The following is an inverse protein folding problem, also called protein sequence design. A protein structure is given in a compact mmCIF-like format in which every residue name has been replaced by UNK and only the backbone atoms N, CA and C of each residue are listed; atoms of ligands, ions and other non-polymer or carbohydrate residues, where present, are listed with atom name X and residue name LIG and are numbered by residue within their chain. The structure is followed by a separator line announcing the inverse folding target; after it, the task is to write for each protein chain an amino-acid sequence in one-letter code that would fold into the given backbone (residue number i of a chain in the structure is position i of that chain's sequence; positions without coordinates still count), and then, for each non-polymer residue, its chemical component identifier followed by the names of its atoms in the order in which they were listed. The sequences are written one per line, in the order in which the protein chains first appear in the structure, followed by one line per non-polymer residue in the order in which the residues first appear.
data_IF_665830752282
#
_entry.id   IF_665830752282
#
_cell.length_a   1.000
_cell.length_b   1.000
_cell.length_c   1.000
_cell.angle_alpha   90.00
_cell.angle_beta   90.00
_cell.angle_gamma   90.00
#
_symmetry.space_group_name_H-M   'P 1'
#
loop_
_entity.id
_entity.type
_entity.pdbx_description
1 polymer ?
#
# COMPACT_ATOMS: atom_id res chain seq x y z
N UNK A 1 22.72 13.62 3.69
CA UNK A 1 21.65 14.25 5.02
C UNK A 1 20.33 13.76 4.98
N UNK A 2 20.08 12.42 5.14
CA UNK A 2 18.70 11.52 4.94
C UNK A 2 17.73 12.17 6.15
N UNK A 3 16.34 12.25 5.45
CA UNK A 3 15.22 12.35 5.80
C UNK A 3 14.93 11.05 6.40
N UNK A 4 14.46 10.99 7.48
CA UNK A 4 13.61 9.79 8.21
C UNK A 4 12.32 9.73 7.69
N UNK A 5 12.02 8.88 7.09
CA UNK A 5 10.75 8.34 6.74
C UNK A 5 10.17 7.07 8.10
N UNK A 6 9.28 7.70 8.61
CA UNK A 6 8.71 6.56 9.79
C UNK A 6 7.39 6.16 9.29
N UNK A 7 7.00 5.04 9.19
CA UNK A 7 6.03 4.14 9.09
C UNK A 7 4.75 4.50 10.33
N UNK A 8 3.88 5.08 10.42
CA UNK A 8 3.40 5.64 11.46
C UNK A 8 1.78 4.77 12.18
N UNK A 9 1.27 4.49 10.39
CA UNK A 9 0.34 3.87 10.79
C UNK A 9 0.01 2.25 10.48
N UNK A 10 -0.34 1.56 11.51
CA UNK A 10 -0.55 -0.26 11.73
C UNK A 10 -2.02 -0.46 11.87
N UNK A 11 -2.94 0.07 10.40
CA UNK A 11 -3.87 -0.51 9.77
C UNK A 11 -3.38 -0.74 8.55
N UNK A 12 -4.40 -2.28 7.75
CA UNK A 12 -4.15 -2.37 6.86
C UNK A 12 -4.70 -2.28 5.24
N UNK A 13 -5.40 -1.08 6.03
CA UNK A 13 -6.77 -0.17 4.71
C UNK A 13 -5.98 1.22 4.72
N UNK A 14 -5.24 1.54 5.46
CA UNK A 14 -3.97 2.82 5.51
C UNK A 14 -2.97 2.70 6.09
N UNK A 15 -2.07 3.66 5.74
CA UNK A 15 -0.61 3.54 5.51
C UNK A 15 -0.23 4.93 5.19
N UNK A 16 0.52 5.41 6.64
CA UNK A 16 1.07 6.81 6.46
C UNK A 16 2.66 6.68 6.55
N UNK A 17 3.38 7.35 6.03
CA UNK A 17 4.57 7.64 6.23
C UNK A 17 4.98 9.08 6.47
N UNK A 18 5.47 9.09 7.81
CA UNK A 18 6.04 10.57 8.17
C UNK A 18 7.41 10.92 7.74
N UNK A 19 7.15 12.22 7.08
CA UNK A 19 8.57 12.95 6.80
C UNK A 19 9.07 14.14 7.76
N UNK A 20 10.01 13.81 9.08
CA UNK A 20 10.24 14.87 9.64
C UNK A 20 11.32 15.62 8.85
N UNK A 21 11.63 16.79 8.98
CA UNK A 21 12.09 17.96 8.36
C UNK A 21 12.95 18.28 9.62
N UNK A 22 14.40 18.64 9.63
CA UNK A 22 15.26 19.90 9.76
C UNK A 22 15.55 21.14 9.26
N UNK A 23 14.77 21.15 8.34
CA UNK A 23 14.45 22.48 7.07
C UNK A 23 13.26 22.67 6.70
N UNK A 24 12.88 23.44 6.37
CA UNK A 24 11.27 23.76 5.87
C UNK A 24 11.34 23.75 4.01
N UNK A 25 12.61 24.19 3.61
CA UNK A 25 11.95 24.27 2.20
C UNK A 25 12.25 22.67 1.38
N UNK A 26 13.32 22.06 2.11
CA UNK A 26 13.32 20.55 1.39
C UNK A 26 12.31 19.45 1.95
N UNK A 27 11.61 19.74 2.47
CA UNK A 27 10.40 18.80 3.15
C UNK A 27 9.14 18.65 2.05
N UNK A 28 8.72 19.57 1.82
CA UNK A 28 7.94 19.98 0.41
C UNK A 28 8.52 19.55 -0.95
N UNK A 29 9.69 19.94 -1.35
CA UNK A 29 10.18 19.29 -2.28
C UNK A 29 10.44 17.57 -2.30
N UNK A 30 10.63 17.36 -1.19
CA UNK A 30 10.64 15.63 -1.12
C UNK A 30 9.43 14.75 -0.95
N UNK A 31 8.64 15.40 0.23
CA UNK A 31 7.43 14.86 0.15
C UNK A 31 6.90 14.94 -1.48
N UNK A 32 6.85 16.12 -1.92
CA UNK A 32 6.27 16.18 -4.02
C UNK A 32 6.53 14.91 -4.50
N UNK A 33 8.19 14.64 -4.62
CA UNK A 33 8.55 13.84 -5.47
C UNK A 33 8.61 12.21 -4.73
N UNK A 34 8.20 11.94 -3.51
CA UNK A 34 7.77 11.00 -2.91
C UNK A 34 6.72 10.21 -3.38
N UNK A 35 5.51 11.53 -3.15
CA UNK A 35 3.73 11.56 -3.41
C UNK A 35 4.16 10.74 -4.86
N UNK A 36 4.58 11.68 -5.72
CA UNK A 36 4.38 11.47 -7.36
C UNK A 36 5.22 9.76 -7.81
N UNK A 37 6.44 9.16 -7.49
CA UNK A 37 6.88 8.27 -6.92
C UNK A 37 5.46 7.25 -6.84
N UNK A 38 5.08 7.36 -5.37
CA UNK A 38 4.00 6.51 -5.65
C UNK A 38 2.74 6.28 -6.04
N UNK A 39 2.36 7.55 -6.96
CA UNK A 39 1.05 7.76 -7.58
C UNK A 39 1.66 6.51 -9.07
N UNK A 40 2.88 6.56 -8.77
CA UNK A 40 2.79 6.14 -10.68
C UNK A 40 3.56 4.59 -9.95
N UNK A 41 4.01 4.32 -8.84
CA UNK A 41 4.61 2.70 -9.08
C UNK A 41 3.29 1.91 -7.96
N UNK A 42 2.13 2.82 -7.85
CA UNK A 42 0.59 1.52 -7.23
C UNK A 42 0.45 1.27 -8.23
N UNK A 43 -0.23 -0.26 -8.32
CA UNK A 43 -0.60 -0.90 -8.97
C UNK A 43 -2.90 -0.51 -9.04
N UNK A 44 -2.65 -0.68 -10.08
CA UNK A 44 -3.92 0.00 -10.44
C UNK A 44 -4.98 -1.62 -10.67
N UNK A 45 -6.29 -1.32 -10.11
CA UNK A 45 -7.73 -2.03 -10.71
C UNK A 45 -8.47 -1.14 -11.10
N UNK A 46 -9.65 -0.35 -9.94
CA UNK A 46 -10.51 0.63 -10.14
C UNK A 46 -10.04 1.81 -9.97
N UNK A 47 -8.40 2.28 -9.72
CA UNK A 47 -8.37 3.59 -9.66
C UNK A 47 -8.47 4.11 -7.95
N UNK A 48 -9.30 3.81 -7.30
CA UNK A 48 -9.80 3.62 -6.02
C UNK A 48 -8.53 4.28 -5.07
N UNK A 49 -7.81 3.11 -4.72
CA UNK A 49 -5.98 3.29 -4.00
C UNK A 49 -5.52 4.17 -4.89
N UNK A 50 -5.05 4.48 -5.83
CA UNK A 50 -4.69 5.92 -6.23
C UNK A 50 -5.14 7.14 -5.92
N UNK A 51 -6.26 7.68 -6.25
CA UNK A 51 -6.77 8.30 -5.65
C UNK A 51 -6.86 8.93 -4.76
N UNK A 52 -7.03 8.00 -3.62
CA UNK A 52 -6.86 7.74 -2.12
C UNK A 52 -5.12 7.87 -1.22
N UNK A 53 -4.30 8.22 -2.66
CA UNK A 53 -2.75 8.46 -2.36
C UNK A 53 -2.71 10.13 -2.12
N UNK A 54 -2.48 10.56 -1.19
CA UNK A 54 -2.21 12.10 -1.07
C UNK A 54 -1.19 12.69 -0.02
N UNK A 55 -1.31 14.09 0.44
CA UNK A 55 0.17 14.49 1.44
C UNK A 55 -1.22 15.16 2.53
N UNK A 56 -0.76 15.05 3.65
CA UNK A 56 -1.21 15.90 4.71
C UNK A 56 0.21 16.08 5.45
N UNK A 57 0.36 17.90 5.94
CA UNK A 57 0.82 18.98 6.43
C UNK A 57 0.35 18.98 8.29
N UNK A 58 1.52 19.00 8.75
CA UNK A 58 1.13 19.25 10.55
C UNK A 58 2.51 20.00 10.67
N UNK A 59 2.18 20.03 12.06
CA UNK A 59 3.56 20.48 13.37
C UNK A 59 2.75 19.93 14.18
N UNK A 60 3.79 19.69 14.96
CA UNK A 60 4.28 18.66 16.59
C UNK A 60 5.17 19.64 17.35
N UNK A 61 5.48 19.15 18.40
CA UNK A 61 6.55 19.45 19.30
C UNK A 61 7.76 19.50 18.88
N UNK A 62 8.03 18.87 17.84
CA UNK A 62 9.40 19.04 17.28
C UNK A 62 9.66 19.67 16.33
N UNK A 63 8.91 19.73 15.41
CA UNK A 63 8.54 21.08 14.15
C UNK A 63 7.54 20.72 13.33
N UNK A 64 7.34 21.22 11.90
CA UNK A 64 7.07 21.03 10.93
C UNK A 64 6.85 19.76 10.36
N UNK A 65 6.10 18.69 9.97
CA UNK A 65 6.08 17.64 9.35
C UNK A 65 5.07 17.50 7.95
N UNK A 66 5.39 16.52 7.09
CA UNK A 66 4.45 15.95 6.08
C UNK A 66 4.33 14.70 5.99
N UNK A 67 3.02 13.82 6.04
CA UNK A 67 3.08 13.01 5.87
C UNK A 67 2.83 12.36 4.07
N UNK A 68 2.82 11.25 3.78
CA UNK A 68 2.23 10.70 2.95
C UNK A 68 1.31 9.65 3.10
N UNK A 69 -0.20 9.85 2.44
CA UNK A 69 -0.94 8.77 3.04
C UNK A 69 -1.91 8.46 2.58
N UNK A 70 -1.69 6.68 2.32
CA UNK A 70 -2.28 5.97 1.02
C UNK A 70 -3.65 5.10 1.78
N UNK A 71 -4.82 5.12 1.28
CA UNK A 71 -5.89 4.37 1.79
C UNK A 71 -7.05 5.43 2.09
N UNK A 72 -7.74 4.55 2.54
CA UNK A 72 -8.87 5.01 2.78
C UNK A 72 -9.83 3.82 3.75
N UNK A 73 -9.35 4.52 4.98
CA UNK A 73 -10.13 3.57 6.13
C UNK A 73 -11.38 3.01 5.90
N UNK A 74 -11.78 1.18 5.84
CA UNK A 74 -13.19 0.57 5.59
C UNK A 74 -13.38 0.47 3.82
N UNK A 75 -12.13 1.59 3.29
CA UNK A 75 -12.41 1.71 1.65
C UNK A 75 -11.38 0.16 1.26
N UNK A 76 -10.24 1.14 1.23
CA UNK A 76 -9.28 0.64 0.68
C UNK A 76 -8.56 -0.85 1.43
N UNK A 77 -9.31 -1.98 2.21
CA UNK A 77 -8.92 -3.03 2.60
C UNK A 77 -8.24 -3.86 2.11
N UNK A 78 -7.78 -3.78 0.89
CA UNK A 78 -6.92 -4.47 0.01
C UNK A 78 -5.22 -3.77 0.27
N UNK A 79 -5.23 -2.53 0.74
CA UNK A 79 -3.88 -2.11 0.88
C UNK A 79 -2.66 -2.45 1.46
N UNK A 80 -2.89 -3.03 2.30
CA UNK A 80 -1.88 -3.87 2.70
C UNK A 80 -1.54 -5.28 2.79
N UNK A 81 -2.17 -6.19 1.93
CA UNK A 81 -2.00 -6.96 0.86
C UNK A 81 -1.40 -6.79 -0.34
N UNK A 82 -1.61 -5.51 -1.23
CA UNK A 82 -1.06 -4.98 -2.57
C UNK A 82 0.01 -4.50 -1.65
N UNK A 83 0.05 -3.56 -0.52
CA UNK A 83 1.86 -3.49 -0.93
C UNK A 83 2.49 -4.11 -0.14
N UNK A 84 2.26 -4.99 1.09
CA UNK A 84 2.74 -6.09 1.42
C UNK A 84 3.26 -7.39 0.82
N UNK A 85 2.08 -7.56 0.08
CA UNK A 85 1.85 -9.24 0.21
C UNK A 85 1.08 -9.79 0.73
N UNK A 86 0.42 -11.16 0.37
CA UNK A 86 -0.05 -12.28 1.49
C UNK A 86 0.98 -13.69 1.54
N UNK A 87 0.86 -14.18 2.34
CA UNK A 87 1.85 -15.41 2.76
C UNK A 87 0.99 -16.41 1.89
N UNK A 88 1.68 -17.54 1.90
CA UNK A 88 0.65 -19.42 1.53
C UNK A 88 -0.51 -19.22 2.67
N UNK A 89 -1.70 -19.08 2.03
CA UNK A 89 -2.82 -19.52 2.28
C UNK A 89 -3.90 -20.51 2.21
N UNK A 90 -4.92 -20.69 2.59
CA UNK A 90 -5.89 -21.72 2.04
C UNK A 90 -7.16 -20.72 1.80
N UNK A 91 -7.54 -21.03 0.63
CA UNK A 91 -8.55 -20.40 0.04
C UNK A 91 -9.71 -21.33 -0.25
N UNK A 92 -11.13 -21.28 0.85
CA UNK A 92 -11.85 -22.49 0.91
C UNK A 92 -13.43 -21.57 0.44
N UNK A 93 -13.68 -22.80 -0.52
CA UNK A 93 -15.66 -22.44 -0.77
C UNK A 93 -16.39 -21.86 0.60
N UNK A 94 -16.69 -21.03 1.11
CA UNK A 94 -17.46 -20.39 2.33
C UNK A 94 -18.78 -20.81 2.32
N UNK A 95 -19.65 -19.78 1.38
CA UNK A 95 -21.19 -19.73 0.88
C UNK A 95 -21.74 -20.82 -0.12
N UNK A 96 -20.48 -22.14 -0.29
CA UNK A 96 -21.19 -22.50 -1.62
C UNK A 96 -20.56 -23.92 -1.58
N UNK A 97 -21.07 -25.04 -2.48
CA UNK A 97 -20.54 -26.22 -2.35
C UNK A 97 -18.73 -26.63 -2.61
N UNK A 98 -18.51 -25.69 -3.63
CA UNK A 98 -16.97 -25.95 -4.39
C UNK A 98 -16.44 -24.59 -4.89
N UNK A 99 -15.41 -24.27 -4.90
CA UNK A 99 -14.77 -23.17 -5.74
C UNK A 99 -15.06 -23.85 -7.32
N UNK A 100 -14.79 -23.16 -8.13
CA UNK A 100 -14.73 -23.80 -9.91
C UNK A 100 -13.52 -22.84 -10.43
N UNK A 101 -12.84 -23.97 -11.50
CA UNK A 101 -11.59 -23.26 -12.06
C UNK A 101 -11.70 -23.74 -13.27
N UNK A 102 -10.99 -23.21 -14.19
CA UNK A 102 -10.99 -23.98 -15.60
C UNK A 102 -9.40 -23.92 -16.12
N UNK A 103 -9.25 -25.34 -15.94
CA UNK A 103 -7.89 -26.07 -15.97
C UNK A 103 -7.72 -26.83 -17.31
N UNK A 104 -6.86 -26.65 -18.14
CA UNK A 104 -6.56 -27.37 -19.71
C UNK A 104 -7.91 -27.34 -20.22
N UNK A 105 -8.36 -26.11 -20.66
CA UNK A 105 -9.96 -26.28 -21.49
C UNK A 105 -11.15 -26.98 -20.50
N UNK A 106 -10.88 -27.71 -18.81
CA UNK A 106 -12.15 -28.59 -18.46
C UNK A 106 -12.68 -27.18 -17.34
N UNK A 107 -13.31 -27.77 -16.96
CA UNK A 107 -14.30 -27.21 -15.91
C UNK A 107 -13.79 -28.12 -14.42
N UNK A 108 -13.36 -27.66 -13.56
CA UNK A 108 -12.77 -28.49 -12.42
C UNK A 108 -13.09 -27.88 -10.95
N UNK A 109 -13.77 -28.74 -10.03
CA UNK A 109 -14.14 -28.12 -8.69
C UNK A 109 -13.49 -28.74 -7.44
N UNK A 110 -12.87 -27.52 -6.64
CA UNK A 110 -12.16 -28.09 -5.76
C UNK A 110 -13.66 -27.51 -3.80
N UNK A 111 -12.89 -27.81 -3.12
CA UNK A 111 -13.67 -27.72 -1.71
C UNK A 111 -12.50 -26.24 -1.35
N UNK A 112 -11.44 -26.56 -0.92
CA UNK A 112 -10.15 -25.73 -0.89
C UNK A 112 -9.48 -25.52 -2.01
N UNK A 113 -8.26 -24.21 -2.10
CA UNK A 113 -6.74 -24.50 -2.71
C UNK A 113 -6.12 -24.14 -1.69
N UNK A 114 -4.80 -24.40 -1.84
CA UNK A 114 -3.59 -23.70 -1.55
C UNK A 114 -3.38 -22.95 -2.38
N UNK A 115 -2.92 -21.70 -1.64
CA UNK A 115 -2.61 -20.83 -2.40
C UNK A 115 -1.50 -19.99 -1.62
N UNK A 116 0.40 -20.27 -2.55
CA UNK A 116 1.18 -19.87 -2.23
C UNK A 116 1.29 -18.54 -1.89
N UNK A 117 0.73 -17.31 -1.92
CA UNK A 117 0.82 -16.27 -1.57
C UNK A 117 0.37 -15.29 -2.64
N UNK A 118 1.00 -14.00 -2.72
CA UNK A 118 1.49 -13.02 -3.30
C UNK A 118 2.20 -12.28 -2.91
N UNK A 119 3.11 -11.74 -4.06
CA UNK A 119 4.47 -10.51 -3.09
C UNK A 119 3.61 -9.21 -3.57
N UNK A 120 3.92 -8.57 -2.45
CA UNK A 120 3.74 -7.10 -2.36
C UNK A 120 4.48 -6.40 -3.13
N UNK A 121 3.61 -5.16 -3.70
CA UNK A 121 4.47 -4.12 -4.93
C UNK A 121 5.65 -3.46 -3.81
N UNK A 122 4.91 -2.84 -2.52
CA UNK A 122 6.06 -2.34 -1.93
C UNK A 122 6.35 -0.67 -2.58
N UNK A 123 5.26 -0.62 -3.24
CA UNK A 123 5.13 0.48 -3.83
C UNK A 123 5.57 2.00 -3.06
N UNK A 124 5.12 2.31 -2.04
CA UNK A 124 5.44 3.32 -0.72
C UNK A 124 7.35 2.94 -0.64
N UNK A 125 7.61 1.95 -0.02
CA UNK A 125 9.20 1.84 -0.48
C UNK A 125 9.85 1.97 -0.94
N UNK A 126 9.40 1.43 -2.46
CA UNK A 126 10.28 1.77 -3.47
C UNK A 126 9.95 3.33 -4.28
N UNK A 127 8.98 4.30 -4.09
CA UNK A 127 8.39 5.64 -4.01
C UNK A 127 9.40 5.66 -2.70
N UNK A 128 10.00 5.75 -1.67
CA UNK A 128 10.67 6.50 -0.48
C UNK A 128 12.29 5.91 -1.49
N UNK A 129 12.41 5.04 -1.61
CA UNK A 129 14.20 4.83 -2.46
C UNK A 129 14.14 5.32 -3.86
N UNK A 130 13.12 5.73 -4.56
CA UNK A 130 13.07 6.60 -5.40
C UNK A 130 13.34 8.42 -5.51
N UNK A 131 13.03 8.51 -4.30
CA UNK A 131 12.91 9.95 -4.09
C UNK A 131 14.26 10.35 -3.04
N UNK A 132 15.19 9.92 -2.86
CA UNK A 132 16.39 9.91 -2.51
C UNK A 132 17.66 10.58 -3.47
#
# INVERSE_FOLDING_TARGET
MGARFTYTGHRLDQIVLRDLARGAGDLEARAARVLAAAQTLVGVDTGRLLASIHRERGRNSVGPYVDIVAGIPGITNYLGYHHFGAGPHIIRARRRKALRFIWRGEVVFFKWVRHPGNRGTYFLTRALDAAR
#
